data_IF_610987599525
#
_entry.id   IF_610987599525
#
_cell.length_a   1.000
_cell.length_b   1.000
_cell.length_c   1.000
_cell.angle_alpha   90.00
_cell.angle_beta   90.00
_cell.angle_gamma   90.00
#
_symmetry.space_group_name_H-M   'P 1'
#
loop_
_entity.id
_entity.type
_entity.pdbx_description
1 polymer ?
#
# COMPACT_ATOMS: atom_id res chain seq x y z
N UNK A 1 -9.06 5.03 2.30
CA UNK A 1 -10.26 5.57 1.57
C UNK A 1 -9.50 5.96 0.25
N UNK A 2 -8.46 6.81 0.46
CA UNK A 2 -8.10 7.02 -1.10
C UNK A 2 -7.22 6.28 -1.65
N UNK A 3 -6.18 5.27 -1.32
CA UNK A 3 -5.55 4.18 -1.36
C UNK A 3 -7.14 3.53 -1.98
N UNK A 4 -8.00 3.01 -1.31
CA UNK A 4 -8.76 2.16 -2.22
C UNK A 4 -9.35 2.41 -3.60
N UNK A 5 -9.85 3.54 -3.38
CA UNK A 5 -10.60 4.18 -4.73
C UNK A 5 -8.83 4.07 -5.77
N UNK A 6 -8.02 4.45 -5.67
CA UNK A 6 -6.70 4.31 -6.64
C UNK A 6 -6.29 2.72 -6.94
N UNK A 7 -6.30 1.84 -6.21
CA UNK A 7 -6.19 0.61 -6.64
C UNK A 7 -7.36 0.23 -7.52
N UNK A 8 -7.93 0.44 -7.11
CA UNK A 8 -9.74 0.01 -8.11
C UNK A 8 -10.33 1.04 -9.40
N UNK A 9 -9.71 2.12 -9.06
CA UNK A 9 -9.64 3.34 -10.35
C UNK A 9 -9.38 2.26 -11.97
N UNK A 10 -8.50 2.27 -12.25
CA UNK A 10 -8.12 1.29 -13.54
C UNK A 10 -9.10 0.16 -14.04
N UNK A 11 -9.57 -1.04 -12.88
CA UNK A 11 -10.25 -2.21 -12.96
C UNK A 11 -11.76 -1.19 -13.15
N UNK A 12 -12.37 -0.27 -12.78
CA UNK A 12 -13.32 0.36 -13.24
C UNK A 12 -13.87 0.65 -14.11
N UNK A 13 -12.90 1.69 -14.67
CA UNK A 13 -12.61 2.32 -15.50
C UNK A 13 -12.30 1.05 -17.24
N UNK A 14 -11.85 0.37 -16.80
CA UNK A 14 -11.55 -0.81 -17.78
C UNK A 14 -12.98 -1.76 -17.76
N UNK A 15 -13.78 -1.41 -17.03
CA UNK A 15 -14.92 -2.43 -16.84
C UNK A 15 -16.13 -1.53 -17.11
N UNK A 16 -16.14 0.03 -17.29
CA UNK A 16 -17.18 0.33 -18.01
C UNK A 16 -16.68 0.58 -19.24
N UNK A 17 -15.74 0.97 -20.03
CA UNK A 17 -15.14 0.98 -21.22
C UNK A 17 -15.51 -0.27 -21.84
N UNK A 18 -15.31 -1.17 -21.61
CA UNK A 18 -15.57 -2.95 -22.05
C UNK A 18 -17.01 -2.81 -21.95
N UNK A 19 -18.06 -2.39 -21.12
CA UNK A 19 -19.03 -2.42 -21.02
C UNK A 19 -20.02 -1.66 -22.56
N UNK A 20 -19.55 -0.10 -22.32
CA UNK A 20 -19.91 0.64 -23.59
C UNK A 20 -19.27 0.41 -24.89
N UNK A 21 -18.10 -0.07 -24.83
CA UNK A 21 -17.63 -0.12 -26.13
C UNK A 21 -18.12 -1.47 -26.95
N UNK A 22 -18.40 -2.57 -26.15
CA UNK A 22 -18.65 -3.81 -26.83
C UNK A 22 -17.31 -4.82 -26.80
N UNK A 23 -17.59 -6.25 -26.50
CA UNK A 23 -16.36 -7.03 -27.03
C UNK A 23 -16.08 -7.49 -27.76
N UNK A 24 -16.60 -6.62 -29.05
CA UNK A 24 -15.87 -7.38 -30.16
C UNK A 24 -15.00 -6.04 -30.80
N UNK A 25 -15.18 -5.02 -30.66
CA UNK A 25 -14.70 -3.44 -30.92
C UNK A 25 -13.60 -3.28 -29.64
N UNK A 26 -13.90 -3.41 -28.24
CA UNK A 26 -12.70 -3.32 -26.95
C UNK A 26 -12.00 -4.46 -26.93
N UNK A 27 -11.82 -5.56 -27.44
CA UNK A 27 -10.84 -6.69 -27.30
C UNK A 27 -9.79 -6.36 -26.09
N UNK A 28 -10.24 -7.19 -24.98
CA UNK A 28 -8.95 -6.69 -23.94
C UNK A 28 -8.00 -8.22 -23.76
N UNK A 29 -6.83 -8.44 -23.68
CA UNK A 29 -6.39 -9.48 -23.60
C UNK A 29 -6.06 -10.04 -22.32
N UNK A 30 -5.99 -11.33 -22.03
CA UNK A 30 -6.03 -11.45 -20.52
C UNK A 30 -5.03 -11.20 -19.61
N UNK A 31 -4.01 -11.09 -19.97
CA UNK A 31 -3.52 -10.32 -19.21
C UNK A 31 -2.96 -8.84 -18.37
N UNK A 32 -3.95 -7.64 -19.65
CA UNK A 32 -4.53 -7.06 -18.80
C UNK A 32 -5.21 -6.51 -17.64
N UNK A 33 -6.09 -7.90 -17.66
CA UNK A 33 -6.98 -7.90 -16.71
C UNK A 33 -6.74 -8.68 -15.51
N UNK A 34 -5.44 -9.59 -15.74
CA UNK A 34 -4.64 -10.04 -14.71
C UNK A 34 -4.01 -8.70 -14.03
N UNK A 35 -3.20 -8.22 -14.57
CA UNK A 35 -2.74 -6.53 -13.81
C UNK A 35 -3.77 -6.02 -13.72
N UNK A 36 -4.65 -5.45 -14.05
CA UNK A 36 -5.75 -5.04 -13.06
C UNK A 36 -6.29 -5.24 -12.06
N UNK A 37 -6.10 -7.00 -11.85
CA UNK A 37 -6.56 -7.14 -10.68
C UNK A 37 -5.30 -7.63 -9.56
N UNK A 38 -4.41 -7.66 -9.75
CA UNK A 38 -2.68 -7.36 -9.24
C UNK A 38 -2.61 -6.33 -8.70
N UNK A 39 -3.33 -4.87 -9.33
CA UNK A 39 -3.29 -3.49 -9.13
C UNK A 39 -4.42 -3.70 -7.99
N UNK A 40 -5.24 -4.03 -8.23
CA UNK A 40 -6.79 -3.96 -6.79
C UNK A 40 -5.90 -4.91 -5.65
N UNK A 41 -5.83 -5.64 -5.80
CA UNK A 41 -4.76 -6.54 -4.51
C UNK A 41 -3.45 -5.66 -4.00
N UNK A 42 -2.85 -4.99 -4.47
CA UNK A 42 -1.65 -3.88 -3.81
C UNK A 42 -2.85 -3.13 -3.13
N UNK A 43 -3.80 -2.94 -2.80
CA UNK A 43 -4.22 -2.01 -2.11
C UNK A 43 -4.43 -2.59 -0.82
N UNK A 44 -3.92 -3.68 -0.54
CA UNK A 44 -3.22 -3.63 1.03
C UNK A 44 -2.06 -3.47 1.32
N UNK A 45 -1.07 -4.03 0.18
CA UNK A 45 0.42 -2.94 0.35
C UNK A 45 0.57 -1.96 0.46
N UNK A 46 -0.04 -0.96 -0.09
CA UNK A 46 0.04 0.39 -0.50
C UNK A 46 -0.46 1.28 1.08
N UNK A 47 -1.27 0.56 2.22
CA UNK A 47 -1.26 1.06 3.15
C UNK A 47 0.06 1.36 3.88
N UNK A 48 1.01 0.98 4.10
CA UNK A 48 2.17 0.57 4.79
C UNK A 48 2.54 1.53 4.02
N UNK A 49 2.96 1.84 2.66
CA UNK A 49 3.35 2.77 1.62
C UNK A 49 3.42 4.30 2.13
N UNK A 50 1.92 4.42 2.15
CA UNK A 50 1.03 5.63 2.74
C UNK A 50 1.43 6.30 4.01
N UNK A 51 1.40 5.18 5.16
CA UNK A 51 1.78 5.53 5.89
C UNK A 51 3.68 5.96 6.48
N UNK A 52 4.30 4.92 5.59
CA UNK A 52 5.77 5.27 5.76
C UNK A 52 6.10 6.42 5.26
N UNK A 53 5.67 7.27 4.31
CA UNK A 53 6.18 8.13 3.16
C UNK A 53 5.01 9.14 3.61
N UNK A 54 3.68 9.26 4.16
CA UNK A 54 3.47 10.42 4.74
C UNK A 54 3.60 10.86 6.87
N UNK A 55 3.73 10.15 6.94
CA UNK A 55 3.91 10.23 8.61
C UNK A 55 5.41 10.09 8.69
N UNK A 56 6.07 10.94 8.86
CA UNK A 56 7.49 10.96 9.70
C UNK A 56 7.64 10.15 11.16
N UNK A 57 6.86 9.76 11.96
CA UNK A 57 6.33 9.32 13.37
C UNK A 57 6.57 7.94 13.01
N UNK A 58 5.78 7.48 11.78
CA UNK A 58 5.67 5.79 11.70
C UNK A 58 6.84 5.33 10.68
N UNK A 59 7.53 6.32 10.07
CA UNK A 59 8.80 6.25 9.42
C UNK A 59 9.94 5.74 9.99
N UNK A 60 10.08 6.50 11.39
CA UNK A 60 10.69 6.59 13.01
C UNK A 60 10.59 4.85 13.39
N UNK A 61 8.96 4.67 13.57
CA UNK A 61 8.52 3.78 14.70
C UNK A 61 9.30 2.07 13.46
N UNK A 62 8.96 2.29 12.08
CA UNK A 62 9.01 1.36 11.37
C UNK A 62 10.64 1.03 10.76
N UNK A 63 11.75 2.04 11.30
CA UNK A 63 13.07 1.85 11.45
C UNK A 63 13.38 1.26 12.44
N UNK A 64 13.18 1.73 13.55
CA UNK A 64 12.93 1.05 14.64
C UNK A 64 12.75 -0.89 14.82
N UNK A 65 11.76 -0.84 14.19
CA UNK A 65 11.36 -2.15 14.03
C UNK A 65 12.42 -3.05 13.65
N UNK A 66 12.48 -2.26 12.09
CA UNK A 66 13.59 -3.02 11.02
C UNK A 66 14.96 -3.07 11.70
N UNK A 67 15.92 -2.26 12.81
CA UNK A 67 16.67 -2.43 13.25
C UNK A 67 16.79 -3.48 14.45
N UNK A 68 15.22 -3.68 14.87
CA UNK A 68 15.62 -4.92 15.86
C UNK A 68 15.71 -6.28 14.76
N UNK A 69 14.95 -6.42 13.96
CA UNK A 69 14.68 -7.88 12.79
C UNK A 69 16.16 -8.24 12.67
N UNK A 70 17.18 -7.99 12.64
CA UNK A 70 18.16 -7.94 12.13
C UNK A 70 19.04 -7.87 13.77
N UNK A 71 19.51 -9.39 13.96
CA UNK A 71 19.95 -9.88 15.25
C UNK A 71 20.95 -9.55 15.65
N UNK A 72 21.51 -8.59 15.93
CA UNK A 72 23.04 -8.18 16.66
C UNK A 72 22.84 -7.20 17.51
N UNK A 73 21.61 -6.76 18.01
CA UNK A 73 21.40 -5.69 19.34
C UNK A 73 20.59 -6.21 20.15
N UNK A 74 20.64 -6.75 21.22
CA UNK A 74 19.58 -6.97 22.90
C UNK A 74 19.54 -5.45 23.15
N UNK A 75 19.81 -4.40 22.86
CA UNK A 75 19.57 -2.77 23.19
C UNK A 75 18.95 -1.98 22.90
N UNK A 76 18.29 -1.97 21.62
CA UNK A 76 17.34 -0.87 20.85
C UNK A 76 16.00 -0.82 21.38
N UNK A 77 15.42 -1.74 23.14
CA UNK A 77 14.07 -1.47 23.68
C UNK A 77 14.81 -0.27 24.72
N UNK A 78 14.96 1.20 24.04
CA UNK A 78 15.21 2.43 25.01
C UNK A 78 13.84 3.04 24.72
N UNK A 79 12.97 3.28 25.19
CA UNK A 79 11.74 3.64 25.56
C UNK A 79 12.22 5.07 25.28
N UNK A 80 11.52 5.63 24.46
CA UNK A 80 11.86 7.46 23.88
C UNK A 80 10.48 8.09 24.50
N UNK A 81 10.74 8.44 25.53
CA UNK A 81 10.24 9.54 26.18
C UNK A 81 10.40 9.87 27.89
N UNK A 82 11.14 10.73 28.52
CA UNK A 82 11.71 11.71 29.63
C UNK A 82 10.19 12.44 29.92
N UNK A 83 8.90 12.48 30.10
CA UNK A 83 8.16 13.60 30.65
C UNK A 83 7.50 13.56 31.99
N UNK A 84 7.79 13.56 33.10
CA UNK A 84 7.58 14.23 34.29
C UNK A 84 5.94 13.70 34.86
N UNK A 85 6.38 13.09 36.05
CA UNK A 85 5.13 12.69 36.89
C UNK A 85 5.48 12.54 37.75
N UNK A 86 6.43 13.79 39.15
CA UNK A 86 6.88 14.23 40.28
C UNK A 86 5.96 15.61 40.66
#
# INVERSE_FOLDING_TARGET
MGTFMLCWLPFFLWYVITNLCGTDTCYTPDIVIAVLFWIGYFNSALNPLIYAYFNRDFREAFKNTLQCFFPCCCTCWKPSSPENFV
#
